data_IF_737478169623
#
_entry.id   IF_737478169623
#
_cell.length_a   1.000
_cell.length_b   1.000
_cell.length_c   1.000
_cell.angle_alpha   90.00
_cell.angle_beta   90.00
_cell.angle_gamma   90.00
#
_symmetry.space_group_name_H-M   'P 1'
#
loop_
_entity.id
_entity.type
_entity.pdbx_description
1 polymer ?
#
# COMPACT_ATOMS: atom_id res chain seq x y z
N UNK A 1 -15.79 -1.63 -12.36
CA UNK A 1 -15.13 -2.77 -13.16
C UNK A 1 -14.10 -3.97 -13.00
N UNK A 2 -14.39 -5.01 -13.03
CA UNK A 2 -13.45 -5.99 -12.66
C UNK A 2 -11.58 -5.85 -13.04
N UNK A 3 -10.69 -5.97 -12.49
CA UNK A 3 -9.39 -5.71 -12.47
C UNK A 3 -9.10 -6.95 -14.18
N UNK A 4 -8.86 -6.19 -15.24
CA UNK A 4 -8.42 -6.64 -16.38
C UNK A 4 -7.20 -6.65 -16.75
N UNK A 5 -5.99 -7.13 -16.80
CA UNK A 5 -4.89 -6.97 -17.53
C UNK A 5 -5.39 -7.29 -19.10
N UNK A 6 -5.97 -6.18 -19.91
CA UNK A 6 -6.46 -6.42 -21.23
C UNK A 6 -5.02 -7.10 -22.35
N UNK A 7 -3.50 -6.84 -21.96
CA UNK A 7 -2.82 -7.32 -22.73
C UNK A 7 -1.53 -8.00 -21.98
N UNK A 8 -2.05 -9.34 -21.05
CA UNK A 8 -1.36 -10.41 -20.27
C UNK A 8 -0.05 -9.92 -19.98
N UNK A 9 1.01 -10.66 -20.14
CA UNK A 9 1.93 -10.65 -20.13
C UNK A 9 3.22 -9.12 -20.61
N UNK A 10 2.60 -9.09 -21.97
CA UNK A 10 3.43 -8.16 -22.31
C UNK A 10 2.87 -6.65 -22.03
N UNK A 11 1.75 -6.59 -21.88
CA UNK A 11 1.21 -5.49 -21.43
C UNK A 11 2.41 -5.25 -20.24
N UNK A 12 2.31 -6.08 -19.14
CA UNK A 12 3.19 -5.87 -18.09
C UNK A 12 4.62 -5.16 -18.53
N UNK A 13 5.74 -6.40 -19.28
CA UNK A 13 6.62 -5.82 -19.80
C UNK A 13 6.93 -4.51 -20.51
N UNK A 14 6.00 -4.36 -21.04
CA UNK A 14 5.91 -2.59 -22.01
C UNK A 14 5.64 -1.70 -20.99
N UNK A 15 4.84 -2.16 -19.66
CA UNK A 15 4.90 -0.99 -18.64
C UNK A 15 6.49 -0.96 -17.75
N UNK A 16 6.80 -2.22 -17.50
CA UNK A 16 8.34 -2.45 -16.76
C UNK A 16 9.28 -1.49 -17.60
N UNK A 17 9.25 -1.77 -19.06
CA UNK A 17 10.32 -1.07 -20.27
C UNK A 17 10.19 0.35 -20.26
N UNK A 18 9.16 0.70 -20.28
CA UNK A 18 8.32 2.30 -20.24
C UNK A 18 9.06 2.97 -19.02
N UNK A 19 8.59 2.42 -17.92
CA UNK A 19 8.98 3.13 -16.79
C UNK A 19 10.21 3.03 -16.14
N UNK A 20 11.25 1.98 -16.41
CA UNK A 20 12.37 2.01 -16.24
C UNK A 20 13.61 2.66 -16.70
N UNK A 21 12.73 3.25 -18.08
CA UNK A 21 13.54 3.88 -18.95
C UNK A 21 13.14 5.51 -18.21
N UNK A 22 11.96 5.67 -17.73
CA UNK A 22 11.62 7.08 -17.63
C UNK A 22 12.28 7.58 -15.69
N UNK A 23 12.32 6.31 -15.07
CA UNK A 23 12.76 6.63 -14.21
C UNK A 23 14.52 6.43 -13.54
N UNK A 24 15.30 5.70 -14.55
CA UNK A 24 16.10 5.35 -14.31
C UNK A 24 16.78 4.84 -15.57
N UNK A 25 17.12 6.01 -16.22
CA UNK A 25 17.66 6.49 -17.51
C UNK A 25 19.07 5.71 -17.70
N UNK A 26 20.05 5.65 -16.75
CA UNK A 26 20.96 5.42 -16.65
C UNK A 26 20.71 4.17 -16.21
N UNK A 27 21.34 2.74 -17.20
CA UNK A 27 21.19 1.33 -16.79
C UNK A 27 21.94 1.26 -16.15
N UNK A 28 23.59 1.81 -16.05
CA UNK A 28 24.56 1.46 -15.36
C UNK A 28 24.35 1.48 -13.34
N UNK A 29 23.01 2.20 -13.25
CA UNK A 29 22.66 2.22 -11.65
C UNK A 29 22.28 1.04 -10.87
N UNK A 30 22.11 0.20 -11.59
CA UNK A 30 21.71 -1.06 -10.76
C UNK A 30 23.25 -1.72 -10.67
N UNK A 31 23.06 -2.61 -9.54
CA UNK A 31 24.09 -3.91 -9.14
C UNK A 31 23.35 -5.10 -10.29
N UNK A 32 24.55 -5.98 -9.86
CA UNK A 32 24.14 -7.46 -10.89
C UNK A 32 23.34 -8.12 -10.08
N UNK A 33 22.83 -8.10 -8.85
CA UNK A 33 22.00 -8.67 -8.14
C UNK A 33 20.65 -8.26 -8.26
N UNK A 34 20.68 -6.79 -8.52
CA UNK A 34 19.28 -6.64 -8.67
C UNK A 34 18.63 -7.01 -10.23
N UNK A 35 19.71 -6.55 -11.07
CA UNK A 35 19.84 -6.96 -12.32
C UNK A 35 19.30 -8.64 -12.49
N UNK A 36 19.34 -8.94 -11.61
CA UNK A 36 19.20 -10.75 -11.57
C UNK A 36 17.42 -10.96 -11.02
N UNK A 37 17.04 -10.34 -10.34
CA UNK A 37 15.94 -9.92 -9.97
C UNK A 37 14.83 -9.31 -11.31
N UNK A 38 15.37 -8.16 -11.54
CA UNK A 38 14.77 -7.75 -12.87
C UNK A 38 14.42 -8.88 -13.94
N UNK A 39 14.88 -9.20 -14.24
CA UNK A 39 15.57 -10.60 -15.54
C UNK A 39 14.34 -11.53 -14.90
N UNK A 40 14.52 -11.97 -13.70
CA UNK A 40 13.41 -13.02 -13.12
C UNK A 40 11.94 -12.54 -13.22
N UNK A 41 11.78 -11.29 -12.68
CA UNK A 41 10.36 -10.61 -12.45
C UNK A 41 9.48 -10.33 -14.22
N UNK A 42 11.12 -10.17 -15.09
CA UNK A 42 10.89 -9.70 -16.26
C UNK A 42 9.89 -10.88 -16.94
N UNK A 43 10.95 -12.31 -16.94
CA UNK A 43 10.33 -13.41 -17.82
C UNK A 43 9.01 -14.37 -16.83
N UNK A 44 8.60 -13.65 -15.53
CA UNK A 44 7.55 -14.09 -14.70
C UNK A 44 6.59 -14.16 -15.03
N UNK A 45 5.80 -14.74 -15.68
CA UNK A 45 3.90 -14.49 -16.43
C UNK A 45 3.39 -15.18 -14.93
N UNK A 46 2.37 -14.05 -14.92
CA UNK A 46 1.53 -14.13 -13.88
C UNK A 46 -0.16 -13.81 -14.21
N UNK A 47 -0.25 -13.20 -15.66
CA UNK A 47 -1.28 -13.42 -15.69
C UNK A 47 -2.47 -13.96 -15.73
N UNK A 48 -2.10 -15.42 -15.78
CA UNK A 48 -3.20 -16.60 -15.22
C UNK A 48 -4.28 -15.95 -14.40
N UNK A 49 -3.26 -15.31 -13.16
CA UNK A 49 -4.25 -15.06 -11.42
C UNK A 49 -5.13 -14.10 -12.00
N UNK A 50 -5.04 -13.49 -12.94
CA UNK A 50 -5.79 -12.35 -13.47
C UNK A 50 -7.53 -13.14 -13.91
N UNK A 51 -7.14 -14.22 -14.21
CA UNK A 51 -8.31 -14.97 -14.72
C UNK A 51 -8.91 -15.80 -13.66
N UNK A 52 -7.87 -16.49 -12.88
CA UNK A 52 -8.23 -17.43 -11.98
C UNK A 52 -9.05 -17.10 -10.50
N UNK A 53 -8.33 -15.41 -10.17
CA UNK A 53 -9.21 -14.74 -9.56
C UNK A 53 -10.37 -13.61 -10.03
N UNK A 54 -10.84 -13.68 -11.09
CA UNK A 54 -11.68 -12.80 -11.43
C UNK A 54 -12.83 -13.22 -10.72
N UNK A 55 -13.71 -13.92 -10.28
CA UNK A 55 -14.92 -14.42 -9.80
C UNK A 55 -14.93 -14.19 -8.18
N UNK A 56 -13.46 -13.96 -7.59
CA UNK A 56 -13.55 -13.68 -5.81
C UNK A 56 -13.42 -11.98 -6.14
N UNK A 57 -13.53 -11.25 -7.20
CA UNK A 57 -13.29 -9.71 -7.06
C UNK A 57 -15.09 -9.06 -7.24
N UNK A 58 -15.32 -8.36 -6.34
CA UNK A 58 -17.06 -7.79 -6.75
C UNK A 58 -16.46 -6.45 -7.68
N UNK A 59 -17.72 -6.57 -8.83
CA UNK A 59 -18.01 -5.39 -9.94
C UNK A 59 -18.05 -4.07 -9.41
N UNK A 60 -18.68 -4.10 -8.03
CA UNK A 60 -19.15 -2.67 -7.26
C UNK A 60 -18.47 -2.57 -6.62
N UNK A 61 -18.51 -1.14 -6.40
CA UNK A 61 -16.91 -0.19 -4.89
C UNK A 61 -16.20 0.25 -6.07
N UNK A 62 -15.14 0.59 -5.55
CA UNK A 62 -13.65 1.12 -6.38
C UNK A 62 -12.80 0.27 -6.87
N UNK A 63 -12.36 0.35 -7.87
CA UNK A 63 -11.58 -0.28 -8.71
C UNK A 63 -10.29 -0.76 -7.92
N UNK A 64 -10.69 -2.44 -8.40
CA UNK A 64 -9.38 -2.88 -7.51
C UNK A 64 -8.24 -3.61 -7.98
N UNK A 65 -7.46 -3.53 -7.72
CA UNK A 65 -5.96 -3.85 -8.31
C UNK A 65 -6.04 -5.00 -9.08
N UNK A 66 -4.89 -5.28 -9.78
CA UNK A 66 -4.93 -6.63 -10.56
C UNK A 66 -4.13 -7.44 -10.03
N UNK A 67 -4.86 -8.65 -9.71
CA UNK A 67 -4.36 -10.19 -9.17
C UNK A 67 -2.89 -10.20 -9.37
N UNK A 68 -2.91 -10.28 -10.63
CA UNK A 68 -1.35 -10.62 -11.21
C UNK A 68 -0.19 -9.30 -10.80
N UNK A 69 -0.13 -8.48 -10.59
CA UNK A 69 0.24 -6.91 -10.09
C UNK A 69 0.40 -7.56 -8.44
N UNK A 70 -0.20 -7.51 -7.76
CA UNK A 70 -0.65 -8.26 -6.24
C UNK A 70 0.10 -9.32 -6.24
N UNK A 71 -0.10 -10.49 -6.53
CA UNK A 71 0.59 -11.34 -6.45
C UNK A 71 2.69 -11.35 -7.01
N UNK A 72 2.49 -10.45 -7.84
CA UNK A 72 3.95 -9.92 -8.61
C UNK A 72 4.57 -8.91 -7.01
N UNK A 73 4.06 -8.24 -6.78
CA UNK A 73 4.58 -7.24 -5.73
C UNK A 73 5.06 -7.98 -4.11
N UNK A 74 3.80 -9.30 -4.03
CA UNK A 74 4.34 -9.93 -2.66
C UNK A 74 5.13 -10.89 -3.15
N UNK A 75 5.19 -11.79 -4.45
CA UNK A 75 6.90 -12.45 -4.23
C UNK A 75 8.25 -11.70 -4.38
N UNK A 76 8.40 -10.27 -5.03
CA UNK A 76 9.02 -9.40 -5.01
C UNK A 76 9.60 -9.01 -3.76
N UNK A 77 8.22 -8.52 -2.74
CA UNK A 77 9.03 -8.49 -1.27
C UNK A 77 9.82 -9.25 -0.98
N UNK A 78 9.47 -10.81 -1.66
CA UNK A 78 10.34 -12.07 -0.52
C UNK A 78 12.02 -11.94 -1.37
N UNK A 79 11.82 -11.61 -2.41
CA UNK A 79 13.05 -11.53 -3.36
C UNK A 79 13.57 -10.35 -2.50
N UNK A 80 13.49 -9.09 -2.40
CA UNK A 80 14.23 -8.02 -1.94
C UNK A 80 14.24 -7.95 -0.43
N UNK A 81 13.89 -9.52 0.61
CA UNK A 81 13.79 -9.96 1.88
C UNK A 81 12.94 -8.96 2.40
N UNK A 82 12.12 -8.49 2.32
CA UNK A 82 11.03 -7.45 2.72
C UNK A 82 9.75 -8.44 3.88
N UNK A 83 10.25 -8.72 4.60
CA UNK A 83 9.01 -9.80 5.36
C UNK A 83 7.83 -9.26 5.92
N UNK A 84 7.58 -7.63 5.74
CA UNK A 84 6.79 -7.08 6.82
C UNK A 84 5.90 -6.32 5.36
N UNK A 85 4.32 -6.75 5.49
CA UNK A 85 3.30 -6.31 4.31
C UNK A 85 3.41 -4.47 4.74
N UNK A 86 3.13 -4.29 5.97
CA UNK A 86 3.49 -2.68 6.27
C UNK A 86 4.63 -2.02 5.76
N UNK A 87 5.97 -2.70 5.73
CA UNK A 87 6.98 -2.29 5.23
C UNK A 87 7.25 -2.30 4.01
N UNK A 88 6.68 -3.35 3.60
CA UNK A 88 6.47 -3.57 1.91
C UNK A 88 5.52 -2.39 1.00
N UNK A 89 4.44 -2.26 1.61
CA UNK A 89 3.60 -1.11 0.76
C UNK A 89 4.20 0.40 1.25
N UNK A 90 4.95 0.62 2.65
CA UNK A 90 5.89 2.15 2.44
C UNK A 90 6.64 2.18 1.62
N UNK A 91 7.61 0.84 1.49
CA UNK A 91 8.37 0.80 0.35
C UNK A 91 8.15 1.17 -1.21
N UNK A 92 7.12 0.83 -1.18
CA UNK A 92 6.09 0.88 -2.85
C UNK A 92 6.03 2.07 -2.91
N UNK A 93 5.85 3.19 -1.70
CA UNK A 93 5.68 4.66 -2.28
C UNK A 93 6.88 5.16 -2.54
N UNK A 94 8.06 4.92 -2.17
CA UNK A 94 9.27 5.59 -2.09
C UNK A 94 9.77 4.87 -3.08
N UNK A 95 10.13 3.79 -3.16
CA UNK A 95 11.35 3.53 -4.31
C UNK A 95 10.77 3.07 -5.95
N UNK A 96 11.01 3.49 -6.95
CA UNK A 96 9.85 3.11 -8.12
C UNK A 96 10.70 2.07 -8.80
N UNK A 97 11.30 1.90 -8.04
CA UNK A 97 12.01 0.16 -8.73
C UNK A 97 10.84 -0.96 -8.42
N UNK A 98 10.60 -0.74 -7.19
CA UNK A 98 9.87 -1.75 -6.25
C UNK A 98 8.25 -1.65 -6.67
N UNK A 99 7.69 -0.48 -7.32
CA UNK A 99 6.08 -0.07 -7.81
C UNK A 99 6.38 -0.57 -9.07
N UNK A 100 7.88 -0.62 -9.97
CA UNK A 100 7.55 -0.85 -11.63
C UNK A 100 7.55 -2.21 -11.50
N UNK A 101 8.17 -2.96 -11.22
CA UNK A 101 8.52 -4.04 -10.67
C UNK A 101 7.55 -5.11 -10.79
N UNK A 102 6.48 -4.48 -9.43
CA UNK A 102 5.01 -4.66 -9.26
C UNK A 102 4.19 -4.75 -10.40
N UNK A 103 4.49 -3.76 -10.68
CA UNK A 103 3.68 -3.39 -11.83
C UNK A 103 2.45 -2.58 -11.33
N UNK A 104 2.88 -1.90 -10.72
CA UNK A 104 1.77 -0.71 -10.12
C UNK A 104 3.00 0.91 -10.94
N UNK A 105 2.36 1.89 -11.11
CA UNK A 105 2.28 3.25 -11.54
C UNK A 105 3.27 4.23 -10.17
N UNK A 106 4.01 4.19 -10.16
CA UNK A 106 4.83 5.09 -8.63
C UNK A 106 3.94 6.48 -8.52
N UNK A 107 3.73 6.40 -7.21
CA UNK A 107 2.83 7.07 -6.72
C UNK A 107 1.29 6.69 -6.45
N UNK A 108 0.70 5.45 -6.96
CA UNK A 108 -0.27 4.55 -6.90
C UNK A 108 -0.09 3.26 -7.11
N UNK A 109 0.44 3.07 -5.40
CA UNK A 109 0.48 1.63 -5.06
C UNK A 109 -0.41 1.08 -4.12
N UNK A 110 -0.48 0.40 -3.47
CA UNK A 110 -1.62 -0.48 -2.78
C UNK A 110 -1.06 -0.33 -0.93
N UNK A 111 -2.28 -0.19 -0.68
CA UNK A 111 -1.59 -0.29 0.96
C UNK A 111 -2.14 -1.59 1.84
N UNK A 112 -1.68 -1.44 2.83
CA UNK A 112 -1.76 -3.18 3.34
C UNK A 112 -2.58 -3.52 3.76
N UNK A 113 -4.10 -2.92 3.91
CA UNK A 113 -5.11 -3.49 3.64
C UNK A 113 -5.38 -4.45 2.03
N UNK A 114 -5.13 -3.71 1.59
CA UNK A 114 -5.16 -4.58 0.17
C UNK A 114 -4.35 -5.55 -0.26
N UNK A 115 -3.15 -5.75 0.00
CA UNK A 115 -2.32 -6.98 0.38
C UNK A 115 -3.17 -8.25 1.56
N UNK A 116 -3.33 -7.70 2.06
CA UNK A 116 -4.35 -8.37 2.91
C UNK A 116 -5.87 -9.23 2.60
N UNK A 117 -6.22 -8.12 1.85
CA UNK A 117 -7.67 -8.56 0.79
C UNK A 117 -7.26 -9.16 -0.34
N UNK A 118 -6.03 -9.30 -1.08
CA UNK A 118 -5.72 -10.11 -1.71
C UNK A 118 -5.27 -11.68 -1.38
N UNK A 119 -4.38 -11.71 -0.52
CA UNK A 119 -3.74 -12.54 0.14
C UNK A 119 -5.25 -13.90 0.76
N UNK A 120 -5.95 -13.01 0.99
CA UNK A 120 -7.61 -13.65 1.57
C UNK A 120 -8.21 -14.57 0.42
N UNK A 121 -7.96 -14.01 -0.55
CA UNK A 121 -9.07 -14.36 -1.59
C UNK A 121 -7.84 -15.26 -2.57
N UNK A 122 -6.78 -15.25 -2.64
CA UNK A 122 -5.77 -16.18 -2.98
C UNK A 122 -5.27 -17.11 -2.54
N UNK A 123 -5.79 -17.24 -0.85
CA UNK A 123 -6.05 -18.60 -0.31
C UNK A 123 -6.92 -19.36 -0.46
N UNK A 124 -8.31 -18.95 -0.84
CA UNK A 124 -9.38 -19.83 -1.07
C UNK A 124 -9.64 -20.52 -0.07
N UNK A 125 -9.78 -20.68 1.21
CA UNK A 125 -9.51 -22.09 1.82
C UNK A 125 -10.87 -21.57 3.14
N UNK A 126 -11.38 -22.70 3.46
CA UNK A 126 -12.48 -22.57 4.20
C UNK A 126 -11.73 -22.30 5.76
N UNK A 127 -10.54 -22.68 5.87
CA UNK A 127 -9.95 -22.65 7.59
C UNK A 127 -8.77 -21.53 7.56
N UNK A 128 -9.20 -20.60 8.49
CA UNK A 128 -8.20 -19.63 8.41
C UNK A 128 -7.00 -20.18 9.04
N UNK A 129 -5.89 -19.55 8.50
CA UNK A 129 -4.09 -19.88 8.55
C UNK A 129 -3.89 -18.99 9.83
N UNK A 130 -4.73 -18.12 10.33
CA UNK A 130 -4.22 -16.86 10.84
C UNK A 130 -5.32 -17.41 12.32
N UNK A 131 -3.94 -17.38 13.31
CA UNK A 131 -4.63 -17.88 14.74
C UNK A 131 -6.31 -16.65 14.87
N UNK A 132 -7.17 -16.97 15.41
CA UNK A 132 -8.56 -16.26 15.81
C UNK A 132 -7.82 -14.95 16.45
N UNK A 133 -7.94 -13.86 15.86
CA UNK A 133 -8.16 -12.48 16.24
C UNK A 133 -8.86 -12.29 17.75
N UNK A 134 -8.51 -13.17 18.57
CA UNK A 134 -9.08 -13.24 19.92
C UNK A 134 -8.14 -12.00 20.58
N UNK A 135 -9.18 -11.19 20.58
CA UNK A 135 -9.31 -9.89 21.30
C UNK A 135 -9.60 -10.66 22.74
N UNK A 136 -8.37 -10.43 23.61
CA UNK A 136 -9.36 -11.00 25.06
C UNK A 136 -10.40 -9.88 25.52
N UNK A 137 -11.28 -10.73 25.58
CA UNK A 137 -12.47 -9.51 26.11
C UNK A 137 -12.31 -8.76 26.98
N UNK A 138 -12.58 -7.28 27.02
CA UNK A 138 -12.14 -6.36 27.55
C UNK A 138 -13.15 -6.78 29.25
N UNK A 139 -12.24 -7.20 30.19
CA UNK A 139 -12.40 -7.57 31.37
C UNK A 139 -12.70 -6.06 32.04
N UNK A 140 -14.24 -5.64 32.08
CA UNK A 140 -14.75 -4.89 32.81
C UNK A 140 -14.87 -3.72 31.05
N UNK A 141 -16.32 -3.32 31.12
CA UNK A 141 -16.85 -2.14 30.80
C UNK A 141 -15.88 -0.54 31.92
N UNK A 142 -15.63 0.41 31.59
CA UNK A 142 -15.40 1.32 31.97
C UNK A 142 -16.26 1.51 32.36
N UNK A 143 -16.96 1.89 33.78
CA UNK A 143 -17.97 2.70 34.45
C UNK A 143 -17.25 4.41 33.48
N UNK A 144 -18.46 4.47 33.16
CA UNK A 144 -18.84 6.33 32.73
C UNK A 144 -19.00 6.79 34.03
N UNK A 145 -18.14 7.85 33.75
CA UNK A 145 -18.09 8.38 35.04
C UNK A 145 -19.29 9.15 35.36
N UNK A 146 -20.09 9.28 36.32
CA UNK A 146 -21.62 10.13 36.71
C UNK A 146 -21.52 11.61 36.47
N UNK A 147 -20.56 12.65 36.71
CA UNK A 147 -20.31 13.91 36.62
C UNK A 147 -20.51 13.85 34.89
N UNK A 148 -21.26 14.99 34.94
CA UNK A 148 -21.52 15.57 33.19
C UNK A 148 -20.55 16.76 33.77
N UNK A 149 -18.97 16.79 32.69
CA UNK A 149 -18.15 17.88 32.70
C UNK A 149 -19.10 18.80 32.44
N UNK A 150 -19.08 19.83 32.62
CA UNK A 150 -19.37 21.03 32.27
C UNK A 150 -18.82 21.59 31.02
N UNK A 151 -19.43 21.29 29.97
CA UNK A 151 -18.78 22.10 28.62
C UNK A 151 -18.37 23.33 29.20
N UNK A 152 -17.03 24.30 29.38
CA UNK A 152 -16.72 25.27 28.82
C UNK A 152 -16.95 26.04 27.69
N UNK A 153 -17.88 27.07 27.37
CA UNK A 153 -17.92 27.45 26.54
C UNK A 153 -16.72 27.36 25.97
N UNK A 154 -16.72 27.32 24.14
CA UNK A 154 -15.58 27.83 23.50
C UNK A 154 -15.00 29.09 23.67
N UNK A 155 -14.19 29.17 23.93
CA UNK A 155 -13.64 30.78 24.81
C UNK A 155 -13.49 32.04 22.92
N UNK A 156 -13.96 32.80 22.50
CA UNK A 156 -14.44 33.30 21.58
C UNK A 156 -12.99 33.49 20.94
N UNK A 157 -12.11 33.67 19.60
CA UNK A 157 -11.42 34.01 19.19
C UNK A 157 -10.70 35.04 19.77
N UNK A 158 -11.08 35.87 19.89
CA UNK A 158 -9.99 37.38 20.74
C UNK A 158 -9.06 36.99 21.76
N UNK A 159 -8.54 35.98 22.01
CA UNK A 159 -7.32 35.47 22.43
C UNK A 159 -6.30 35.18 21.94
N UNK A 160 -6.59 34.61 20.50
CA UNK A 160 -5.16 34.26 20.09
C UNK A 160 -4.69 35.44 19.05
N UNK A 161 -5.18 36.61 19.16
CA UNK A 161 -4.19 38.05 18.51
C UNK A 161 -3.30 38.70 19.15
N UNK A 162 -3.50 38.23 20.58
CA UNK A 162 -2.47 38.85 21.38
C UNK A 162 -1.07 38.12 21.98
N UNK A 163 -1.00 36.91 21.26
CA UNK A 163 0.09 36.51 21.56
C UNK A 163 0.88 36.73 19.99
N UNK A 164 0.16 36.81 19.06
CA UNK A 164 0.91 37.28 17.83
C UNK A 164 1.88 38.50 17.79
N UNK A 165 0.89 39.39 18.31
CA UNK A 165 1.40 40.63 18.57
C UNK A 165 2.79 40.98 19.44
N UNK A 166 2.75 40.09 20.73
CA UNK A 166 3.76 39.99 21.59
C UNK A 166 4.93 39.32 21.28
N UNK A 167 5.03 38.72 19.89
CA UNK A 167 6.34 37.94 19.81
C UNK A 167 7.08 39.08 18.43
N UNK A 168 6.17 39.84 18.15
CA UNK A 168 7.02 40.95 16.93
C UNK A 168 7.22 41.93 17.37
N UNK A 169 7.12 42.62 18.49
CA UNK A 169 7.77 43.35 19.46
C UNK A 169 8.91 43.05 19.91
N UNK A 170 9.58 41.85 20.21
CA UNK A 170 10.47 41.38 21.04
C UNK A 170 11.46 41.13 20.48
N UNK A 171 11.37 41.07 19.07
CA UNK A 171 12.46 39.51 17.79
C UNK A 171 13.14 40.82 16.54
N UNK A 172 12.62 42.00 16.55
CA UNK A 172 12.73 43.12 15.80
C UNK A 172 12.62 44.77 16.36
N UNK A 173 13.95 45.09 16.60
CA UNK A 173 14.16 46.34 17.26
C UNK A 173 13.43 47.10 15.72
#
# INVERSE_FOLDING_TARGET
>A
MLPVNSGGHTAYQTFVLENLRKYYPDPTVFAKSTWDIIERFWNLDLSYTDELLRSKYSVFGPKPRTPSCMQRSYLLSIDFKVHSLTDWAAQLKINPLYAILSGFQFGDTPGVGTFYDFLDRLWDSDSDNLSPHIHPVKKKKVKKPKQKGIRQNPLKKSQLNNFSNLWNILLFP
#
